data_IF_406631795243
#
_entry.id   IF_406631795243
#
_cell.length_a   1.000
_cell.length_b   1.000
_cell.length_c   1.000
_cell.angle_alpha   90.00
_cell.angle_beta   90.00
_cell.angle_gamma   90.00
#
_symmetry.space_group_name_H-M   'P 1'
#
loop_
_entity.id
_entity.type
_entity.pdbx_description
1 polymer ?
#
# COMPACT_ATOMS: atom_id res chain seq x y z
N UNK A 1 -20.48 8.96 -10.00
CA UNK A 1 -19.47 8.95 -8.80
C UNK A 1 -18.41 7.79 -9.46
N UNK A 2 -17.00 8.75 -9.52
CA UNK A 2 -15.50 8.21 -9.88
C UNK A 2 -15.43 6.60 -9.15
N UNK A 3 -15.72 6.69 -7.92
CA UNK A 3 -14.97 5.19 -7.01
C UNK A 3 -15.64 4.04 -6.92
N UNK A 4 -17.22 4.22 -7.54
CA UNK A 4 -17.90 3.17 -8.00
C UNK A 4 -18.97 2.63 -6.58
N UNK A 5 -19.23 3.68 -6.15
CA UNK A 5 -20.12 3.09 -4.53
C UNK A 5 -21.10 4.19 -4.48
N UNK A 6 -21.84 3.81 -3.15
CA UNK A 6 -22.69 5.21 -3.00
C UNK A 6 -23.02 4.87 -1.25
N UNK A 7 -22.30 6.38 -0.55
CA UNK A 7 -22.43 6.07 0.75
C UNK A 7 -23.89 5.81 0.94
N UNK A 8 -24.01 5.03 2.16
CA UNK A 8 -25.42 4.79 2.92
C UNK A 8 -25.62 5.24 4.26
N UNK A 9 -24.57 4.83 5.16
CA UNK A 9 -24.26 4.59 6.61
C UNK A 9 -23.00 4.96 7.11
N UNK A 10 -23.03 5.62 8.16
CA UNK A 10 -22.17 5.59 8.92
C UNK A 10 -22.80 5.37 10.43
N UNK A 11 -21.25 4.63 11.05
CA UNK A 11 -21.01 4.49 12.44
C UNK A 11 -20.19 4.91 13.39
N UNK A 12 -19.78 5.80 14.42
CA UNK A 12 -18.56 6.15 15.24
C UNK A 12 -18.91 5.54 16.23
N UNK A 13 -17.77 4.81 16.71
CA UNK A 13 -17.48 4.37 18.05
C UNK A 13 -16.97 4.68 18.81
N UNK A 14 -17.45 5.37 19.56
CA UNK A 14 -16.33 5.81 20.95
C UNK A 14 -15.91 4.84 21.79
N UNK A 15 -15.97 3.49 21.95
CA UNK A 15 -15.85 2.33 22.18
C UNK A 15 -15.20 1.65 21.91
N UNK A 16 -13.93 1.42 21.91
CA UNK A 16 -12.94 0.55 21.11
C UNK A 16 -12.70 -0.92 21.59
N UNK A 17 -14.04 -1.30 22.53
CA UNK A 17 -14.47 -2.41 22.82
C UNK A 17 -15.00 -3.23 22.19
N UNK A 18 -15.57 -3.10 20.71
CA UNK A 18 -16.24 -3.54 20.32
C UNK A 18 -16.18 -3.50 18.85
N UNK A 19 -14.66 -3.63 18.28
CA UNK A 19 -14.68 -3.50 16.72
C UNK A 19 -15.73 -4.44 16.16
N UNK A 20 -15.99 -4.31 14.74
CA UNK A 20 -17.10 -5.10 13.97
C UNK A 20 -16.03 -5.83 13.12
N UNK A 21 -16.60 -7.19 13.14
CA UNK A 21 -15.66 -8.13 12.01
C UNK A 21 -16.06 -7.22 10.27
N UNK A 22 -15.53 -7.55 9.78
CA UNK A 22 -14.84 -7.81 8.61
C UNK A 22 -14.66 -8.75 7.55
N UNK A 23 -14.47 -8.82 6.32
CA UNK A 23 -14.05 -10.18 6.10
C UNK A 23 -14.64 -11.49 5.84
N UNK A 24 -15.55 -11.95 6.68
CA UNK A 24 -15.84 -13.17 7.41
C UNK A 24 -14.62 -13.49 8.58
N UNK A 25 -14.28 -12.28 9.11
CA UNK A 25 -13.96 -12.66 10.62
C UNK A 25 -12.32 -12.16 10.40
N UNK A 26 -11.43 -12.06 8.87
CA UNK A 26 -10.32 -11.83 8.86
C UNK A 26 -9.39 -10.76 9.65
N UNK A 27 -10.65 -9.83 9.92
CA UNK A 27 -9.92 -8.40 10.36
C UNK A 27 -11.35 -7.79 11.10
N UNK A 28 -10.67 -6.89 11.98
CA UNK A 28 -11.65 -5.87 12.49
C UNK A 28 -11.23 -4.32 11.91
N UNK A 29 -12.95 -3.94 12.14
CA UNK A 29 -12.66 -2.13 11.90
C UNK A 29 -12.68 -1.31 12.94
N UNK A 30 -11.88 -0.58 12.67
CA UNK A 30 -12.24 0.58 13.99
C UNK A 30 -11.85 1.95 14.08
N UNK A 31 -12.30 3.05 14.89
CA UNK A 31 -12.13 4.01 14.87
C UNK A 31 -13.59 4.68 14.70
N UNK A 32 -13.77 4.68 12.97
CA UNK A 32 -15.05 5.06 12.47
C UNK A 32 -15.41 3.58 11.42
N UNK A 33 -16.92 3.93 11.36
CA UNK A 33 -17.65 2.93 10.48
C UNK A 33 -18.54 3.47 9.16
N UNK A 34 -17.96 3.94 7.53
CA UNK A 34 -18.98 3.82 6.82
C UNK A 34 -19.26 2.69 6.10
N UNK A 35 -20.30 2.50 5.80
CA UNK A 35 -21.16 1.13 4.91
C UNK A 35 -21.34 1.88 3.27
N UNK A 36 -21.03 1.42 2.49
CA UNK A 36 -21.44 1.63 0.95
C UNK A 36 -21.95 0.18 0.26
N UNK A 37 -22.66 0.59 -0.74
CA UNK A 37 -23.34 -0.19 -1.81
C UNK A 37 -22.97 0.36 -3.02
N UNK A 38 -22.38 -0.69 -3.58
CA UNK A 38 -21.45 -0.51 -5.03
C UNK A 38 -22.42 -0.08 -6.28
N UNK A 39 -21.54 0.47 -6.98
CA UNK A 39 -22.06 1.09 -8.18
C UNK A 39 -21.03 1.31 -9.23
N UNK A 40 -20.10 -0.64 -9.69
CA UNK A 40 -19.33 -0.83 -10.30
C UNK A 40 -17.83 -1.05 -9.99
N UNK A 41 -17.79 -0.28 -8.43
CA UNK A 41 -16.73 -1.21 -7.94
C UNK A 41 -16.84 -2.46 -7.38
N UNK A 42 -15.59 -3.23 -6.87
CA UNK A 42 -15.60 -4.73 -6.22
C UNK A 42 -15.66 -4.49 -4.92
N UNK A 43 -16.30 -5.29 -4.38
CA UNK A 43 -16.15 -5.37 -2.83
C UNK A 43 -14.42 -5.60 -2.61
N UNK A 44 -13.75 -5.88 -1.78
CA UNK A 44 -12.52 -6.44 -0.78
C UNK A 44 -12.79 -6.78 0.42
N UNK A 45 -13.92 -6.12 1.44
CA UNK A 45 -14.41 -6.51 2.66
C UNK A 45 -15.69 -6.17 2.64
N UNK A 46 -16.60 -6.82 3.21
CA UNK A 46 -17.62 -6.17 3.78
C UNK A 46 -18.10 -6.30 5.31
N UNK A 47 -18.66 -5.87 5.55
CA UNK A 47 -18.67 -5.64 7.45
C UNK A 47 -19.84 -7.59 7.40
N UNK A 48 -19.56 -8.25 8.37
CA UNK A 48 -20.02 -9.01 9.18
C UNK A 48 -21.38 -8.93 10.02
N UNK A 49 -21.92 -10.10 10.39
CA UNK A 49 -23.36 -9.75 10.81
C UNK A 49 -23.66 -9.67 12.18
N UNK A 50 -21.98 -9.14 13.11
CA UNK A 50 -21.85 -8.57 14.22
C UNK A 50 -22.58 -7.02 14.06
N UNK A 51 -21.88 -6.35 13.23
CA UNK A 51 -21.96 -4.64 12.57
C UNK A 51 -23.58 -3.99 12.69
N UNK A 52 -24.29 -5.00 12.79
CA UNK A 52 -25.64 -4.40 13.14
C UNK A 52 -26.46 -3.91 11.54
N UNK A 53 -26.82 -2.84 11.89
CA UNK A 53 -27.19 -2.14 10.71
C UNK A 53 -25.76 -1.67 9.53
N UNK A 54 -24.99 -2.30 9.76
CA UNK A 54 -23.79 -2.01 8.19
C UNK A 54 -23.69 -3.45 7.93
N UNK A 55 -24.41 -4.43 8.90
CA UNK A 55 -24.16 -5.82 8.29
C UNK A 55 -24.71 -6.23 6.56
N UNK A 56 -23.55 -6.55 5.76
CA UNK A 56 -23.74 -6.92 4.38
C UNK A 56 -23.23 -5.59 3.91
N UNK A 57 -22.60 -4.43 4.51
CA UNK A 57 -22.62 -2.95 3.35
C UNK A 57 -20.98 -3.36 3.23
N UNK A 58 -20.72 -3.03 1.93
CA UNK A 58 -18.83 -2.57 1.51
C UNK A 58 -18.41 -2.23 2.50
N UNK A 59 -17.25 -2.35 3.40
CA UNK A 59 -16.46 -1.80 4.27
C UNK A 59 -14.97 -1.39 3.42
N UNK A 60 -15.11 -1.77 2.53
CA UNK A 60 -13.00 -1.37 1.90
C UNK A 60 -13.93 -2.14 0.40
N UNK A 61 -13.62 -1.41 -0.64
CA UNK A 61 -14.16 -1.50 -2.24
C UNK A 61 -12.38 -0.97 -3.11
N UNK A 62 -12.36 -1.48 -4.24
CA UNK A 62 -11.59 -1.37 -4.76
C UNK A 62 -12.19 -0.87 -6.52
N UNK A 63 -11.91 0.42 -7.33
CA UNK A 63 -12.41 0.49 -8.67
C UNK A 63 -11.17 0.82 -9.62
N UNK A 64 -11.61 0.52 -10.96
CA UNK A 64 -10.61 0.67 -11.77
C UNK A 64 -11.16 2.33 -12.64
N UNK A 65 -9.91 3.20 -12.42
CA UNK A 65 -9.89 4.18 -13.38
C UNK A 65 -8.74 4.34 -14.59
N UNK A 66 -8.70 4.06 -15.62
CA UNK A 66 -7.83 4.05 -16.51
C UNK A 66 -7.06 3.33 -16.20
N UNK A 67 -5.55 3.72 -15.98
CA UNK A 67 -4.71 2.63 -15.58
C UNK A 67 -4.49 2.46 -14.36
N UNK A 68 -5.15 3.28 -13.06
CA UNK A 68 -4.99 3.58 -11.70
C UNK A 68 -6.04 2.29 -11.33
N UNK A 69 -6.28 2.78 -9.60
CA UNK A 69 -6.95 2.21 -8.70
C UNK A 69 -7.01 3.30 -8.31
N UNK A 70 -8.47 3.15 -7.58
CA UNK A 70 -9.27 3.72 -6.12
C UNK A 70 -9.75 2.82 -5.19
N UNK A 71 -9.25 2.78 -4.20
CA UNK A 71 -9.65 1.77 -2.61
C UNK A 71 -10.10 2.75 -1.76
N UNK A 72 -11.44 2.21 -1.58
CA UNK A 72 -12.35 3.19 -0.67
C UNK A 72 -12.16 2.54 0.88
N UNK A 73 -11.97 2.99 1.78
CA UNK A 73 -12.07 2.51 3.04
C UNK A 73 -13.21 2.86 3.82
N UNK A 74 -14.02 2.09 3.98
CA UNK A 74 -15.28 3.15 5.27
C UNK A 74 -14.93 2.96 6.88
N UNK A 75 -13.94 2.10 6.86
CA UNK A 75 -13.11 2.03 8.09
C UNK A 75 -11.33 1.54 8.37
N UNK A 76 -10.43 1.61 9.64
CA UNK A 76 -9.25 1.36 9.73
C UNK A 76 -9.86 0.33 10.07
N UNK A 77 -9.13 -1.06 8.76
CA UNK A 77 -8.99 -2.26 9.66
C UNK A 77 -7.36 -2.69 10.41
N UNK A 78 -7.30 -3.61 10.95
CA UNK A 78 -6.26 -4.03 12.28
C UNK A 78 -5.04 -4.17 10.81
N UNK A 79 -3.69 -3.91 11.61
CA UNK A 79 -2.62 -2.79 10.63
C UNK A 79 -2.10 -3.99 10.26
N UNK A 80 -2.07 -5.55 10.25
CA UNK A 80 -1.50 -6.27 9.81
C UNK A 80 -2.37 -6.34 8.31
N UNK A 81 -4.00 -6.57 8.58
CA UNK A 81 -4.54 -6.51 7.36
C UNK A 81 -4.40 -5.30 6.35
N UNK A 82 -4.22 -4.26 7.28
CA UNK A 82 -3.98 -2.96 5.93
C UNK A 82 -2.78 -2.85 4.99
N UNK A 83 -1.49 -3.50 6.25
CA UNK A 83 -0.29 -3.70 5.81
C UNK A 83 -0.16 -4.64 4.52
N UNK A 84 -0.73 -5.74 4.64
CA UNK A 84 -1.33 -6.57 3.53
C UNK A 84 -1.75 -6.14 2.41
N UNK A 85 -2.84 -5.71 2.33
CA UNK A 85 -3.47 -4.83 1.41
C UNK A 85 -2.89 -4.20 0.50
N UNK A 86 -1.75 -3.13 1.79
CA UNK A 86 -1.16 -1.93 0.56
C UNK A 86 0.52 -3.20 -0.17
N UNK A 87 0.77 -3.76 0.92
CA UNK A 87 1.66 -4.47 -0.33
C UNK A 87 0.79 -5.75 -1.35
N UNK A 88 -0.26 -5.95 -0.85
CA UNK A 88 -0.70 -6.62 -2.06
C UNK A 88 -0.93 -5.95 -3.32
N UNK A 89 -1.77 -4.41 -3.30
CA UNK A 89 -1.30 -3.38 -4.05
C UNK A 89 -0.14 -3.05 -5.00
N UNK A 90 1.05 -2.84 -3.98
CA UNK A 90 2.25 -2.42 -4.17
C UNK A 90 3.11 -3.78 -5.36
N UNK A 91 2.69 -5.19 -5.17
CA UNK A 91 3.07 -6.45 -5.88
C UNK A 91 2.43 -6.50 -7.22
N UNK A 92 1.01 -5.81 -7.47
CA UNK A 92 1.02 -5.73 -8.56
C UNK A 92 1.37 -5.12 -9.83
N UNK A 93 2.12 -4.23 -9.15
CA UNK A 93 3.33 -3.93 -10.67
C UNK A 93 4.32 -4.08 -10.07
N UNK A 94 5.17 -5.59 -11.29
CA UNK A 94 6.43 -5.90 -10.91
C UNK A 94 7.88 -4.49 -10.70
N UNK A 95 8.21 -4.45 -9.33
CA UNK A 95 9.12 -3.17 -9.29
C UNK A 95 10.36 -3.77 -10.01
N UNK A 96 11.09 -2.98 -10.46
CA UNK A 96 12.34 -3.03 -11.03
C UNK A 96 13.64 -3.09 -10.07
N UNK A 97 13.19 -3.31 -8.93
CA UNK A 97 14.34 -3.59 -7.99
C UNK A 97 13.17 -4.19 -6.65
N UNK A 98 13.93 -5.50 -5.66
CA UNK A 98 13.52 -5.46 -4.59
C UNK A 98 14.83 -4.89 -3.51
N UNK A 99 14.84 -4.66 -2.00
CA UNK A 99 15.12 -4.64 -0.95
C UNK A 99 15.20 -5.58 0.22
N UNK A 100 16.29 -5.05 0.93
CA UNK A 100 16.18 -5.65 2.14
C UNK A 100 15.27 -4.48 3.54
N UNK A 101 14.95 -5.16 4.22
CA UNK A 101 13.80 -4.67 4.85
C UNK A 101 14.52 -3.09 5.67
N UNK A 102 15.63 -3.01 5.76
CA UNK A 102 16.58 -1.61 6.67
C UNK A 102 17.04 -0.99 5.73
N UNK A 103 16.54 -1.05 3.88
CA UNK A 103 16.78 -0.54 3.04
C UNK A 103 15.71 0.44 2.29
N UNK A 104 14.98 1.77 3.15
CA UNK A 104 14.02 2.26 2.49
C UNK A 104 14.60 2.82 1.31
N UNK A 105 13.19 2.43 0.20
CA UNK A 105 13.32 3.14 -1.48
C UNK A 105 12.64 3.78 -2.17
N UNK A 106 12.80 4.61 -2.42
CA UNK A 106 11.61 5.76 -2.78
C UNK A 106 11.95 6.18 -4.63
N UNK A 107 10.71 5.18 -5.31
CA UNK A 107 10.93 5.65 -6.45
C UNK A 107 11.11 7.02 -7.08
N UNK A 108 11.67 7.40 -7.96
CA UNK A 108 11.24 9.06 -8.67
C UNK A 108 11.05 8.96 -10.17
N UNK A 109 10.21 9.57 -10.96
CA UNK A 109 9.99 9.87 -11.80
C UNK A 109 10.16 11.57 -12.51
N UNK A 110 10.81 11.70 -13.26
CA UNK A 110 10.69 13.02 -13.91
C UNK A 110 10.85 13.33 -14.92
N UNK A 111 10.83 14.58 -15.83
CA UNK A 111 11.24 14.87 -16.90
C UNK A 111 12.19 14.63 -17.50
N UNK A 112 13.80 14.07 -16.59
CA UNK A 112 15.10 13.81 -16.84
C UNK A 112 15.27 12.50 -16.58
N UNK A 113 13.99 11.56 -16.41
CA UNK A 113 13.92 9.96 -16.37
C UNK A 113 13.42 9.66 -14.78
N UNK A 114 13.75 8.52 -14.72
CA UNK A 114 13.10 7.41 -13.98
C UNK A 114 14.29 7.04 -13.04
N UNK A 115 13.94 7.25 -11.37
CA UNK A 115 15.26 6.35 -10.60
C UNK A 115 14.96 6.17 -9.30
N UNK A 116 15.74 5.74 -8.43
CA UNK A 116 15.57 5.25 -6.63
C UNK A 116 16.13 6.79 -5.82
N UNK A 117 15.82 6.89 -4.81
CA UNK A 117 16.88 7.34 -3.97
C UNK A 117 16.43 6.13 -2.82
N UNK A 118 17.55 5.69 -2.51
CA UNK A 118 17.79 4.64 -1.34
C UNK A 118 18.55 5.55 -0.09
N UNK A 119 17.77 4.87 1.61
CA UNK A 119 18.37 5.50 2.54
C UNK A 119 18.70 3.84 3.42
N UNK A 120 19.85 3.59 3.67
CA UNK A 120 19.85 2.16 5.04
C UNK A 120 19.72 2.96 6.27
N UNK A 121 18.40 2.67 7.37
CA UNK A 121 18.21 3.44 8.05
C UNK A 121 18.29 2.37 9.53
N UNK A 122 18.88 1.56 9.42
CA UNK A 122 19.06 0.62 10.99
C UNK A 122 20.41 0.44 11.51
N UNK A 123 21.61 1.00 11.10
CA UNK A 123 23.05 0.61 10.69
C UNK A 123 23.28 -1.07 10.73
N UNK A 124 22.98 -1.05 9.68
CA UNK A 124 23.35 -2.81 8.93
C UNK A 124 23.36 -3.03 7.72
N UNK A 125 23.99 -3.53 7.50
CA UNK A 125 24.42 -4.19 6.04
C UNK A 125 22.99 -3.94 4.76
N UNK A 126 22.84 -3.11 3.98
CA UNK A 126 21.68 -3.41 2.90
C UNK A 126 22.15 -4.30 1.62
N UNK A 127 21.15 -4.66 1.37
CA UNK A 127 20.95 -5.24 0.00
C UNK A 127 19.68 -4.67 -1.02
N UNK A 128 19.92 -4.30 -2.21
CA UNK A 128 19.38 -3.94 -3.51
C UNK A 128 19.93 -4.84 -4.53
N UNK A 129 18.45 -5.37 -5.07
CA UNK A 129 18.44 -5.94 -6.68
C UNK A 129 17.91 -5.19 -7.29
N UNK A 130 18.50 -4.68 -8.52
CA UNK A 130 18.12 -4.14 -9.80
C UNK A 130 17.93 -4.91 -10.42
N UNK A 131 16.50 -4.85 -11.70
CA UNK A 131 16.05 -5.47 -12.59
C UNK A 131 16.49 -4.62 -13.98
N UNK A 132 17.21 -3.54 -13.64
CA UNK A 132 17.67 -2.12 -14.79
C UNK A 132 18.76 -2.07 -14.28
N UNK A 133 19.97 -1.37 -15.37
CA UNK A 133 20.79 -0.74 -15.23
C UNK A 133 20.70 0.42 -14.52
N UNK A 134 21.18 1.18 -13.20
CA UNK A 134 21.20 2.21 -13.10
C UNK A 134 22.32 2.84 -12.61
N UNK A 135 22.85 4.62 -12.29
CA UNK A 135 24.02 5.06 -12.47
C UNK A 135 23.68 6.01 -11.00
N UNK A 136 24.61 5.71 -9.94
CA UNK A 136 24.34 6.56 -8.73
C UNK A 136 25.01 8.19 -8.98
N UNK A 137 23.96 8.79 -9.12
CA UNK A 137 24.45 10.41 -9.01
C UNK A 137 25.33 10.93 -8.33
N UNK A 138 25.71 10.36 -6.92
CA UNK A 138 26.42 10.72 -5.91
C UNK A 138 27.51 10.15 -6.49
N UNK A 139 27.91 9.29 -6.98
CA UNK A 139 29.53 8.52 -7.19
C UNK A 139 28.99 8.40 -8.63
N UNK A 140 28.88 8.73 -9.59
CA UNK A 140 28.98 8.31 -11.15
C UNK A 140 28.98 6.52 -11.49
N UNK A 141 28.82 5.63 -10.21
CA UNK A 141 29.10 4.44 -10.51
C UNK A 141 27.77 3.58 -11.25
N UNK A 142 27.91 2.89 -11.97
CA UNK A 142 27.15 2.25 -12.43
C UNK A 142 26.64 0.66 -12.12
N UNK A 143 25.59 0.63 -11.65
CA UNK A 143 25.20 -0.74 -11.40
C UNK A 143 24.02 -1.77 -11.69
N UNK A 144 23.79 -2.59 -11.45
CA UNK A 144 23.31 -3.86 -12.44
C UNK A 144 22.90 -5.32 -11.60
N UNK A 145 21.77 -5.48 -11.09
CA UNK A 145 22.03 -6.64 -10.45
C UNK A 145 21.86 -6.38 -8.87
N UNK A 146 22.84 -7.53 -8.50
CA UNK A 146 22.77 -6.93 -6.65
C UNK A 146 23.90 -5.93 -6.28
N UNK A 147 23.25 -4.81 -5.76
CA UNK A 147 24.09 -3.82 -5.24
C UNK A 147 24.12 -3.86 -3.09
N UNK A 148 25.18 -3.63 -2.78
CA UNK A 148 25.07 -3.69 -1.58
C UNK A 148 25.58 -2.47 -0.76
N UNK A 149 24.53 -1.86 -0.07
CA UNK A 149 24.17 -0.37 0.80
C UNK A 149 25.28 -1.02 2.28
N UNK A 150 26.36 0.11 2.14
CA UNK A 150 26.54 0.01 3.28
C UNK A 150 25.76 0.85 4.41
N UNK A 151 25.96 0.69 6.05
CA UNK A 151 25.28 0.79 7.26
C UNK A 151 25.24 2.41 6.96
N UNK A 152 24.11 3.23 7.25
CA UNK A 152 23.53 4.56 7.02
C UNK A 152 23.95 5.31 5.78
N UNK A 153 23.92 4.41 4.36
CA UNK A 153 24.66 5.13 3.23
C UNK A 153 23.06 5.82 2.82
N UNK A 154 23.66 6.37 1.72
CA UNK A 154 22.24 7.20 0.64
C UNK A 154 22.87 7.20 -0.45
N UNK A 155 22.31 6.52 -1.44
CA UNK A 155 22.32 6.37 -3.08
C UNK A 155 21.12 7.27 -4.09
N UNK A 156 21.62 7.76 -4.74
CA UNK A 156 20.47 8.50 -5.88
C UNK A 156 20.81 8.19 -6.96
N UNK A 157 20.00 6.67 -7.59
CA UNK A 157 20.38 5.87 -8.43
C UNK A 157 18.92 6.54 -9.71
N UNK A 158 19.98 6.54 -11.47
CA UNK A 158 19.04 7.19 -12.10
C UNK A 158 19.14 5.71 -13.46
N UNK A 159 17.69 5.32 -13.93
CA UNK A 159 18.06 4.34 -14.59
C UNK A 159 18.79 4.41 -15.82
N UNK A 160 19.29 4.09 -16.63
CA UNK A 160 19.73 3.89 -18.24
C UNK A 160 19.24 3.13 -19.26
#
# INVERSE_FOLDING_TARGET
EEWGGVYRKYFVSSNPRYPFSLDNGRTTGQIWYDGYELKGACAKATYDSDAFELADLVAISENRKGSGRIVVMGTVPQADYFVNLIIHYMKSETPDFTSSDNVLCVPRKGNAGEGLILAEYRHAPGALSLNRKATDLLTGTTYSGEVHIAPYDVMVLMYI
#
